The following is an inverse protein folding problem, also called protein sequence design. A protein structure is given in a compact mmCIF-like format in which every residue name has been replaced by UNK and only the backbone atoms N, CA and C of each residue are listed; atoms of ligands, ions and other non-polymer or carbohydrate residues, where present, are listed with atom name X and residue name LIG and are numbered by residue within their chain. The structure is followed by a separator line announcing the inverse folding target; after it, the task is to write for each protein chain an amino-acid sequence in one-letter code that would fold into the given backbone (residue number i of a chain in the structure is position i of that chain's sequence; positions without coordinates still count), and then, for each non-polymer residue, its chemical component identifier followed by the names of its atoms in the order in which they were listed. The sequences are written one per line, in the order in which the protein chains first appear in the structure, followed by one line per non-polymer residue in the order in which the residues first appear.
data_IF_449646258554
#
_entry.id   IF_449646258554
#
_cell.length_a   1.000
_cell.length_b   1.000
_cell.length_c   1.000
_cell.angle_alpha   90.00
_cell.angle_beta   90.00
_cell.angle_gamma   90.00
#
_symmetry.space_group_name_H-M   'P 1'
#
loop_
_entity.id
_entity.type
_entity.pdbx_description
1 polymer ?
#
# COMPACT_ATOMS: atom_id res chain seq x y z
N UNK A 1 -12.92 -18.48 30.24
CA UNK A 1 -12.01 -19.45 30.85
C UNK A 1 -10.69 -18.42 30.57
N UNK A 2 -9.79 -18.23 31.11
CA UNK A 2 -8.89 -16.71 30.39
C UNK A 2 -7.56 -17.33 29.52
N UNK A 3 -6.97 -16.65 29.01
CA UNK A 3 -5.64 -16.56 28.83
C UNK A 3 -5.41 -15.33 28.74
N UNK A 4 -4.96 -14.62 29.97
CA UNK A 4 -4.04 -13.88 29.92
C UNK A 4 -2.70 -13.75 29.59
N UNK A 5 -1.93 -13.33 28.12
CA UNK A 5 -0.62 -13.11 27.63
C UNK A 5 -0.14 -11.99 28.81
N UNK A 6 0.32 -13.24 29.25
CA UNK A 6 1.82 -12.93 30.43
C UNK A 6 2.64 -12.13 29.33
N UNK A 7 3.50 -11.58 29.22
CA UNK A 7 4.54 -10.76 28.31
C UNK A 7 5.99 -10.96 29.29
N UNK A 8 5.81 -11.51 30.49
CA UNK A 8 7.10 -11.24 30.88
C UNK A 8 8.15 -12.44 31.09
N UNK A 9 9.11 -12.62 31.16
CA UNK A 9 10.12 -13.57 31.52
C UNK A 9 10.79 -14.49 30.34
N UNK A 10 11.26 -14.79 28.99
CA UNK A 10 12.66 -15.50 28.79
C UNK A 10 14.07 -14.58 28.48
N UNK A 11 15.27 -14.83 29.93
CA UNK A 11 16.43 -15.00 29.99
C UNK A 11 16.99 -14.65 28.75
N UNK A 12 17.60 -13.15 28.85
CA UNK A 12 18.90 -12.89 27.89
C UNK A 12 19.89 -13.01 28.95
N UNK A 13 21.01 -13.41 29.17
CA UNK A 13 22.31 -13.61 29.33
C UNK A 13 23.31 -12.49 29.79
N UNK A 14 23.80 -12.56 30.78
CA UNK A 14 24.63 -11.76 31.25
C UNK A 14 25.97 -11.64 30.72
N UNK A 15 26.56 -10.24 30.43
CA UNK A 15 28.01 -9.73 30.84
C UNK A 15 28.99 -10.16 28.89
N UNK A 16 28.87 -9.31 28.03
CA UNK A 16 29.56 -8.56 27.39
C UNK A 16 29.37 -7.19 27.74
N UNK A 17 30.00 -5.95 28.01
CA UNK A 17 30.37 -4.80 28.22
C UNK A 17 30.77 -4.93 26.69
N UNK A 18 30.65 -4.51 25.67
CA UNK A 18 31.04 -3.85 24.24
C UNK A 18 30.63 -2.65 25.07
N UNK A 19 32.14 -1.62 24.43
CA UNK A 19 32.29 -0.18 24.37
C UNK A 19 30.86 0.13 23.91
N UNK A 20 30.19 1.05 24.66
CA UNK A 20 28.41 1.78 24.05
C UNK A 20 29.43 2.59 23.02
N UNK A 21 29.27 1.85 21.64
CA UNK A 21 29.14 2.98 20.46
C UNK A 21 28.88 3.55 20.73
N UNK A 22 29.00 5.19 20.04
CA UNK A 22 28.36 6.44 20.79
C UNK A 22 27.07 6.10 19.92
N UNK A 23 25.72 6.05 20.57
CA UNK A 23 24.40 6.10 19.96
C UNK A 23 24.14 7.49 19.29
N UNK A 24 24.17 7.22 18.27
CA UNK A 24 23.83 8.30 17.28
C UNK A 24 22.72 7.66 16.72
N UNK A 25 21.94 8.81 16.43
CA UNK A 25 20.49 8.65 15.60
C UNK A 25 21.04 8.07 14.19
N UNK A 26 20.13 6.80 13.64
CA UNK A 26 20.45 6.11 12.25
C UNK A 26 19.29 7.35 11.91
N UNK A 27 18.63 8.01 12.12
CA UNK A 27 17.49 9.31 11.10
C UNK A 27 18.65 10.23 11.49
N UNK A 28 19.52 10.68 11.35
CA UNK A 28 20.00 12.04 11.80
C UNK A 28 19.21 13.32 12.44
N UNK A 29 18.00 12.61 13.26
CA UNK A 29 17.46 13.09 14.52
C UNK A 29 18.24 13.92 15.21
N UNK A 30 17.86 15.74 15.12
CA UNK A 30 18.05 16.50 16.36
C UNK A 30 17.36 16.63 17.46
N UNK A 31 17.67 15.43 18.30
CA UNK A 31 16.96 15.36 19.60
C UNK A 31 16.98 16.56 20.79
N UNK A 32 18.20 17.17 20.70
CA UNK A 32 18.20 18.88 21.13
C UNK A 32 17.20 20.02 20.70
N UNK A 33 17.12 19.84 19.39
CA UNK A 33 15.35 20.43 19.05
C UNK A 33 14.72 19.82 20.01
N UNK A 34 13.97 18.83 19.62
CA UNK A 34 12.96 17.84 20.66
C UNK A 34 13.00 18.53 22.04
N UNK A 35 13.68 18.91 22.96
CA UNK A 35 14.16 18.97 23.90
C UNK A 35 14.28 17.49 24.83
N UNK A 36 14.84 16.83 24.25
CA UNK A 36 15.22 15.23 24.65
C UNK A 36 16.57 14.84 25.17
N UNK A 37 17.23 14.40 26.19
CA UNK A 37 18.09 14.44 26.56
C UNK A 37 18.45 13.15 27.31
N UNK A 38 20.07 12.69 27.49
CA UNK A 38 20.38 11.96 28.65
C UNK A 38 19.83 10.36 28.15
N UNK A 39 18.93 9.65 29.18
CA UNK A 39 18.75 8.50 28.79
C UNK A 39 17.62 8.48 27.99
N UNK A 40 16.49 9.24 28.04
CA UNK A 40 15.50 9.01 27.02
C UNK A 40 15.87 9.22 25.50
N UNK A 41 16.75 9.85 25.01
CA UNK A 41 17.66 10.39 24.17
C UNK A 41 17.97 8.76 23.61
N UNK A 42 19.37 8.00 24.54
CA UNK A 42 19.40 6.97 23.92
C UNK A 42 18.30 5.89 23.71
N UNK A 43 17.31 5.68 24.76
CA UNK A 43 16.34 5.11 24.26
C UNK A 43 15.80 5.09 23.32
N UNK A 44 15.23 6.64 22.55
CA UNK A 44 14.89 6.79 21.58
C UNK A 44 15.78 6.48 20.33
N UNK A 45 17.05 6.45 20.96
CA UNK A 45 18.10 6.46 19.52
C UNK A 45 17.92 4.40 19.31
N UNK A 46 17.23 3.45 20.28
CA UNK A 46 17.68 2.29 20.36
C UNK A 46 16.65 1.78 19.71
N UNK A 47 15.43 2.53 20.02
CA UNK A 47 13.60 2.08 19.48
C UNK A 47 13.92 2.65 17.81
N UNK A 48 14.51 4.08 17.20
CA UNK A 48 15.10 4.00 16.00
C UNK A 48 15.17 2.94 15.32
N UNK A 49 16.43 1.79 16.10
CA UNK A 49 17.10 0.75 15.51
C UNK A 49 16.39 -0.14 15.66
N UNK A 50 15.33 -0.46 16.49
CA UNK A 50 14.38 -1.94 16.46
C UNK A 50 13.19 -1.38 15.06
N UNK A 51 13.27 0.03 15.09
CA UNK A 51 12.36 0.29 13.95
C UNK A 51 12.77 0.02 12.79
N UNK A 52 13.83 0.40 12.16
CA UNK A 52 14.22 -0.28 10.83
C UNK A 52 14.46 -1.74 10.53
N UNK A 53 14.78 -2.37 11.55
CA UNK A 53 15.37 -3.64 11.62
C UNK A 53 14.28 -4.27 11.38
N UNK A 54 12.80 -4.14 12.46
CA UNK A 54 11.49 -4.45 12.07
C UNK A 54 10.97 -4.28 11.16
N UNK A 55 11.09 -3.22 10.38
CA UNK A 55 10.26 -2.51 8.63
C UNK A 55 11.16 -3.45 7.44
N UNK A 56 12.53 -3.64 7.60
CA UNK A 56 12.90 -4.38 6.70
C UNK A 56 13.11 -5.96 6.75
N UNK A 57 11.89 -6.48 7.66
CA UNK A 57 12.05 -7.84 8.24
C UNK A 57 10.88 -7.97 7.52
N UNK A 58 9.49 -6.97 8.19
CA UNK A 58 8.44 -6.77 7.43
C UNK A 58 7.96 -6.70 6.09
N UNK A 59 8.88 -6.21 5.63
CA UNK A 59 9.26 -6.27 3.65
C UNK A 59 9.55 -6.76 2.94
N UNK A 60 10.14 -8.47 4.06
CA UNK A 60 10.65 -9.13 3.56
C UNK A 60 9.45 -10.83 4.05
N UNK A 61 8.41 -10.24 4.81
CA UNK A 61 7.12 -10.96 5.00
C UNK A 61 6.30 -10.31 4.31
N UNK A 62 6.43 -9.82 3.33
CA UNK A 62 4.80 -9.22 2.88
C UNK A 62 5.60 -9.56 1.19
N UNK A 63 6.76 -9.45 1.01
CA UNK A 63 7.13 -10.56 -0.35
C UNK A 63 7.10 -11.68 -0.31
N UNK A 64 7.52 -12.26 0.72
CA UNK A 64 6.84 -14.57 0.49
C UNK A 64 5.24 -14.10 0.86
N UNK A 65 4.55 -13.54 1.35
CA UNK A 65 2.86 -13.29 1.54
C UNK A 65 2.35 -12.61 0.00
N UNK A 66 2.93 -12.13 -0.72
CA UNK A 66 2.61 -11.92 -1.74
C UNK A 66 3.04 -12.73 -3.15
N UNK A 67 4.00 -13.02 -2.80
CA UNK A 67 4.42 -14.47 -3.64
C UNK A 67 3.70 -15.45 -3.30
N UNK A 68 3.47 -16.13 -2.42
CA UNK A 68 2.59 -17.45 -2.06
C UNK A 68 1.40 -17.26 -2.49
N UNK A 69 0.40 -15.96 -2.30
CA UNK A 69 -0.85 -15.68 -3.07
C UNK A 69 -0.84 -15.95 -5.03
N UNK A 70 0.13 -14.81 -5.12
CA UNK A 70 0.23 -14.95 -6.62
C UNK A 70 0.43 -16.22 -7.52
N UNK A 71 1.25 -17.07 -6.48
CA UNK A 71 2.01 -18.32 -7.16
C UNK A 71 0.71 -19.31 -6.90
N UNK A 72 0.18 -19.23 -5.63
CA UNK A 72 -1.47 -20.09 -5.58
C UNK A 72 -2.43 -19.41 -6.93
N UNK A 73 -2.67 -18.14 -7.16
CA UNK A 73 -3.76 -17.54 -8.05
C UNK A 73 -3.01 -18.22 -9.28
N UNK A 74 -2.09 -18.16 -9.67
CA UNK A 74 -1.72 -19.04 -11.31
C UNK A 74 -1.94 -20.74 -10.86
N UNK A 75 -1.27 -21.10 -9.76
CA UNK A 75 -2.37 -22.73 -9.94
C UNK A 75 -3.90 -22.68 -9.90
N UNK A 76 -4.35 -21.76 -9.43
CA UNK A 76 -5.76 -22.39 -9.75
C UNK A 76 -6.16 -21.54 -10.84
N UNK A 77 -6.24 -20.84 -11.69
CA UNK A 77 -6.36 -19.84 -12.99
C UNK A 77 -5.94 -21.51 -13.62
N UNK A 78 -4.99 -21.60 -13.94
CA UNK A 78 -4.87 -22.85 -15.06
C UNK A 78 -5.78 -24.12 -14.55
N UNK A 79 -6.16 -24.46 -13.49
CA UNK A 79 -7.52 -25.57 -13.31
C UNK A 79 -8.29 -25.21 -13.61
N UNK A 80 -9.15 -24.14 -14.15
CA UNK A 80 -10.15 -23.41 -14.45
C UNK A 80 -11.34 -23.52 -13.53
N UNK A 81 -11.07 -23.82 -12.26
CA UNK A 81 -12.15 -24.49 -11.42
C UNK A 81 -13.02 -23.14 -10.89
N UNK A 82 -12.08 -22.13 -10.76
CA UNK A 82 -12.82 -20.72 -10.22
C UNK A 82 -12.71 -20.84 -8.61
N UNK A 83 -12.31 -21.58 -8.08
CA UNK A 83 -12.07 -22.01 -6.44
C UNK A 83 -10.36 -21.36 -5.72
N UNK A 84 -10.61 -20.03 -6.64
CA UNK A 84 -9.25 -19.43 -5.96
C UNK A 84 -10.04 -18.92 -4.39
N UNK A 85 -11.03 -18.39 -5.02
CA UNK A 85 -11.53 -17.78 -3.51
C UNK A 85 -11.77 -18.26 -2.41
N UNK A 86 -12.21 -19.22 -2.78
CA UNK A 86 -12.75 -20.47 -1.37
C UNK A 86 -12.02 -20.91 -0.75
N UNK A 87 -10.58 -20.95 -1.65
CA UNK A 87 -9.44 -21.64 -1.05
C UNK A 87 -9.08 -20.55 -0.04
N UNK A 88 -9.10 -19.08 -0.76
CA UNK A 88 -9.08 -17.76 0.39
C UNK A 88 -9.89 -17.28 1.29
N UNK A 89 -10.91 -17.85 1.30
CA UNK A 89 -11.99 -17.85 2.53
C UNK A 89 -11.55 -19.04 3.93
N UNK A 90 -11.13 -20.08 3.31
CA UNK A 90 -10.43 -21.08 4.21
C UNK A 90 -9.46 -20.65 4.83
N UNK A 91 -8.15 -19.50 4.26
CA UNK A 91 -7.18 -18.94 4.89
C UNK A 91 -7.42 -18.18 5.70
N UNK A 92 -8.92 -17.28 5.66
CA UNK A 92 -9.02 -16.35 6.51
C UNK A 92 -9.06 -15.13 6.22
N UNK A 93 -8.54 -15.00 4.44
CA UNK A 93 -8.06 -13.92 3.62
C UNK A 93 -8.77 -13.13 3.02
N UNK A 94 -9.42 -12.29 2.63
CA UNK A 94 -10.04 -11.41 2.14
C UNK A 94 -9.86 -11.50 0.64
N UNK A 95 -10.47 -10.95 0.20
CA UNK A 95 -10.36 -11.09 -1.56
C UNK A 95 -9.78 -9.73 -1.82
N UNK A 96 -9.91 -8.51 -1.05
CA UNK A 96 -9.20 -7.31 -1.79
C UNK A 96 -7.73 -7.62 -1.55
N UNK A 97 -7.23 -7.80 -0.08
CA UNK A 97 -6.11 -8.06 0.48
C UNK A 97 -4.83 -8.80 -0.78
N UNK A 98 -6.14 -10.20 -0.85
CA UNK A 98 -4.95 -11.07 -2.00
C UNK A 98 -4.99 -10.72 -3.20
N UNK A 99 -5.95 -9.48 -3.59
CA UNK A 99 -5.80 -8.77 -5.16
C UNK A 99 -4.67 -7.78 -4.47
N UNK A 100 -4.70 -6.90 -3.67
CA UNK A 100 -3.73 -6.14 -3.76
C UNK A 100 -2.56 -6.97 -3.38
N UNK A 101 -1.97 -7.70 -2.74
CA UNK A 101 -1.27 -8.82 -2.91
C UNK A 101 -0.57 -9.34 -4.28
N UNK A 102 -1.45 -10.15 -4.70
CA UNK A 102 -0.96 -10.47 -6.43
C UNK A 102 -0.24 -9.11 -7.69
N UNK A 103 -1.40 -7.98 -7.24
CA UNK A 103 -0.76 -6.35 -7.87
C UNK A 103 0.60 -6.33 -7.19
N UNK A 104 1.10 -5.98 -5.79
CA UNK A 104 2.09 -5.78 -5.36
C UNK A 104 3.58 -6.63 -5.96
N UNK A 105 3.10 -7.62 -5.68
CA UNK A 105 4.14 -9.15 -6.46
C UNK A 105 4.37 -9.32 -7.93
N UNK A 106 2.77 -8.22 -8.54
CA UNK A 106 3.18 -8.47 -10.39
C UNK A 106 3.76 -7.36 -10.54
N UNK A 107 3.93 -6.13 -10.08
CA UNK A 107 4.88 -4.66 -10.41
C UNK A 107 5.91 -4.90 -9.73
N UNK A 108 6.09 -5.69 -8.08
CA UNK A 108 7.70 -6.19 -8.16
C UNK A 108 8.24 -6.65 -9.30
N UNK A 109 8.08 -7.44 -9.18
CA UNK A 109 8.46 -8.46 -10.39
C UNK A 109 8.82 -7.89 -11.57
N UNK A 110 7.40 -7.24 -12.65
CA UNK A 110 7.83 -6.01 -13.65
C UNK A 110 9.19 -5.17 -13.22
N UNK A 111 9.43 -4.46 -12.42
CA UNK A 111 10.27 -3.80 -11.86
C UNK A 111 12.12 -3.91 -11.50
N UNK A 112 12.00 -5.52 -11.17
CA UNK A 112 12.74 -6.33 -10.29
C UNK A 112 13.43 -6.55 -11.66
N UNK A 113 13.03 -7.29 -12.72
CA UNK A 113 13.43 -7.78 -14.08
C UNK A 113 13.77 -6.40 -14.82
N UNK A 114 13.37 -5.21 -14.35
CA UNK A 114 13.57 -4.42 -15.52
C UNK A 114 15.38 -3.50 -15.14
N UNK A 115 15.46 -4.18 -13.41
CA UNK A 115 16.82 -3.55 -13.08
C UNK A 115 16.92 -2.52 -12.40
N UNK A 116 15.40 -1.85 -11.68
CA UNK A 116 15.37 -0.69 -11.29
C UNK A 116 15.87 -0.94 -9.50
N UNK A 117 16.36 -0.27 -9.42
CA UNK A 117 17.39 0.02 -7.76
C UNK A 117 15.81 -0.05 -6.67
N UNK A 118 15.81 -0.46 -6.20
CA UNK A 118 14.50 -0.30 -4.79
C UNK A 118 13.34 -1.13 -5.27
N UNK A 119 13.34 -1.91 -6.00
CA UNK A 119 12.32 -2.35 -6.20
C UNK A 119 11.11 -2.88 -5.56
N UNK A 120 11.81 -3.38 -4.33
CA UNK A 120 11.70 -3.49 -2.89
C UNK A 120 10.47 -2.58 -2.48
N UNK A 121 10.60 -1.34 -2.72
CA UNK A 121 9.94 -0.48 -2.14
C UNK A 121 8.34 -0.66 -2.16
N UNK A 122 8.10 -1.14 -3.57
CA UNK A 122 6.72 -1.81 -4.44
C UNK A 122 5.44 -2.31 -3.10
N UNK A 123 6.31 -3.08 -2.05
CA UNK A 123 6.02 -4.26 -1.32
C UNK A 123 5.44 -3.17 -0.35
N UNK A 124 5.96 -2.21 0.28
CA UNK A 124 5.26 -0.78 1.59
C UNK A 124 4.51 0.30 0.74
N UNK A 125 4.62 0.25 -0.68
CA UNK A 125 3.76 1.28 -1.13
C UNK A 125 2.28 0.95 -0.43
N UNK A 126 1.20 2.14 -0.53
CA UNK A 126 -0.46 2.19 0.32
C UNK A 126 -0.91 1.36 -1.00
N UNK A 127 -1.97 0.72 -0.48
CA UNK A 127 -3.27 0.07 -1.25
C UNK A 127 -3.86 0.66 -2.30
N UNK A 128 -3.99 1.97 -2.12
CA UNK A 128 -4.52 2.78 -3.34
C UNK A 128 -3.40 3.42 -3.96
N UNK A 129 -2.30 3.55 -3.92
CA UNK A 129 -1.21 4.14 -5.01
C UNK A 129 -0.93 2.58 -6.03
N UNK A 130 -0.96 1.10 -5.03
CA UNK A 130 -1.12 0.12 -5.71
C UNK A 130 -2.09 0.08 -6.52
N UNK A 131 -3.04 -0.25 -6.55
CA UNK A 131 -4.45 0.02 -7.30
C UNK A 131 -4.47 1.14 -8.53
N UNK A 132 -3.78 1.85 -8.14
CA UNK A 132 -3.78 2.93 -9.00
C UNK A 132 -3.12 2.92 -10.46
N UNK A 133 -1.82 2.38 -9.49
CA UNK A 133 -0.31 1.53 -10.85
C UNK A 133 -0.77 0.38 -11.97
N UNK A 134 -1.89 -0.38 -10.76
CA UNK A 134 -1.84 -1.34 -11.66
C UNK A 134 -3.42 -2.01 -12.01
N UNK A 135 -4.26 -1.11 -12.03
CA UNK A 135 -5.55 -1.16 -12.18
C UNK A 135 -5.71 -0.04 -13.55
N UNK A 136 -7.13 0.07 -13.84
CA UNK A 136 -7.72 0.92 -14.71
C UNK A 136 -7.02 1.97 -15.72
N UNK A 137 -6.43 2.76 -14.69
CA UNK A 137 -5.63 4.28 -14.81
C UNK A 137 -3.85 3.41 -15.28
N UNK A 138 -3.35 2.17 -14.99
CA UNK A 138 -1.90 1.88 -15.51
C UNK A 138 -1.60 2.59 -16.48
N UNK A 139 -2.11 2.67 -17.55
CA UNK A 139 -2.03 3.57 -18.89
C UNK A 139 -1.83 4.37 -19.46
N UNK A 140 -2.10 5.07 -18.03
CA UNK A 140 -2.04 6.64 -17.85
C UNK A 140 -0.95 6.96 -17.71
N UNK A 141 0.28 6.13 -16.89
CA UNK A 141 1.83 5.69 -16.53
C UNK A 141 2.76 5.33 -17.11
N UNK A 142 3.79 6.15 -17.76
CA UNK A 142 5.07 5.58 -17.81
C UNK A 142 5.99 5.30 -17.30
N UNK A 143 7.05 4.19 -17.76
CA UNK A 143 7.89 3.16 -16.78
C UNK A 143 8.50 4.52 -15.52
N UNK A 144 8.85 5.73 -16.46
CA UNK A 144 9.71 6.31 -15.50
C UNK A 144 9.24 7.12 -14.27
N UNK A 145 7.47 7.32 -14.63
CA UNK A 145 6.85 8.31 -13.50
C UNK A 145 6.49 6.91 -12.72
N UNK A 146 6.56 5.97 -13.18
CA UNK A 146 6.27 5.15 -11.82
C UNK A 146 7.69 4.37 -11.14
N UNK A 147 8.62 4.70 -11.64
CA UNK A 147 10.10 4.20 -10.96
C UNK A 147 10.49 5.36 -10.25
N UNK A 148 9.70 6.80 -10.30
CA UNK A 148 9.60 7.74 -9.17
C UNK A 148 9.18 7.82 -8.17
N UNK A 149 7.52 7.32 -8.68
CA UNK A 149 6.65 7.07 -7.81
C UNK A 149 7.47 5.83 -6.13
N UNK A 150 8.39 4.70 -6.59
CA UNK A 150 8.77 3.89 -6.37
C UNK A 150 10.00 4.23 -5.50
N UNK A 151 10.87 5.18 -6.40
CA UNK A 151 12.18 5.59 -5.68
C UNK A 151 11.57 6.69 -5.06
N UNK A 152 10.84 7.40 -4.29
CA UNK A 152 10.30 8.27 -3.53
C UNK A 152 10.37 8.09 -2.32
N UNK A 153 10.81 9.01 -1.33
CA UNK A 153 10.51 8.92 0.38
C UNK A 153 9.22 8.71 0.51
N UNK A 154 8.36 9.90 -0.34
CA UNK A 154 6.84 10.11 0.24
C UNK A 154 6.39 9.22 -1.31
N UNK A 155 5.95 8.44 -1.55
CA UNK A 155 5.36 8.07 -3.04
C UNK A 155 3.65 8.08 -3.60
N UNK A 156 3.15 8.53 -1.99
CA UNK A 156 2.06 8.71 -2.38
C UNK A 156 1.46 10.39 -2.75
N UNK A 157 2.57 11.35 -2.69
CA UNK A 157 2.90 12.77 -2.60
C UNK A 157 3.20 12.51 -4.03
N UNK A 158 4.24 12.02 -4.35
CA UNK A 158 4.49 12.01 -5.56
C UNK A 158 3.99 11.66 -6.40
N UNK A 159 2.97 9.96 -6.34
CA UNK A 159 1.61 9.57 -7.19
C UNK A 159 0.94 11.14 -7.43
N UNK A 160 0.87 11.67 -6.41
CA UNK A 160 -0.43 12.67 -6.35
C UNK A 160 -0.08 14.06 -7.58
N UNK A 161 1.48 14.40 -7.47
CA UNK A 161 1.95 14.98 -8.15
C UNK A 161 1.59 15.32 -9.33
N UNK A 162 2.25 13.62 -9.96
CA UNK A 162 2.38 13.35 -11.25
C UNK A 162 0.36 13.15 -11.80
N UNK A 163 -0.27 12.83 -11.04
CA UNK A 163 -1.43 12.81 -11.63
C UNK A 163 -2.24 14.46 -11.53
N UNK A 164 -2.03 15.15 -10.83
CA UNK A 164 -1.78 16.76 -10.94
C UNK A 164 -1.55 17.30 -12.18
N UNK A 165 -0.10 16.69 -12.29
CA UNK A 165 0.64 17.80 -13.52
C UNK A 165 -0.30 16.75 -14.75
N UNK A 166 -0.87 15.58 -14.99
CA UNK A 166 -1.23 15.05 -16.03
C UNK A 166 -2.71 15.79 -16.34
N UNK A 167 -3.43 15.74 -15.37
CA UNK A 167 -4.73 16.38 -15.22
C UNK A 167 -4.86 18.36 -15.76
N UNK A 168 -3.38 18.55 -15.41
CA UNK A 168 -3.10 20.09 -15.67
C UNK A 168 -2.69 20.00 -17.37
N UNK A 169 -1.99 19.06 -17.69
CA UNK A 169 -1.60 18.92 -19.00
C UNK A 169 -2.85 18.51 -20.29
N UNK A 170 -3.70 17.68 -19.84
CA UNK A 170 -4.57 17.35 -20.14
C UNK A 170 -5.78 18.58 -20.90
N UNK A 171 -5.39 19.10 -19.53
CA UNK A 171 -6.38 20.47 -19.65
C UNK A 171 -6.30 21.57 -20.54
N UNK A 172 -4.47 21.51 -20.66
CA UNK A 172 -4.01 22.62 -21.80
C UNK A 172 -4.52 21.97 -22.96
N UNK A 173 -4.53 20.95 -24.04
CA UNK A 173 -4.69 20.60 -24.81
C UNK A 173 -6.27 20.17 -25.57
N UNK A 174 -6.79 20.48 -26.21
CA UNK A 174 -8.54 20.72 -26.68
C UNK A 174 -8.66 19.36 -26.93
N UNK A 175 -8.72 18.68 -27.72
CA UNK A 175 -8.85 17.49 -28.23
C UNK A 175 -9.01 16.44 -26.78
N UNK A 176 -7.88 16.49 -25.35
CA UNK A 176 -7.96 15.60 -24.59
C UNK A 176 -9.05 16.17 -23.35
N UNK A 177 -8.89 17.31 -23.54
CA UNK A 177 -9.75 18.29 -22.33
C UNK A 177 -11.08 17.56 -23.00
N UNK A 178 -11.36 17.50 -24.17
CA UNK A 178 -12.91 17.11 -24.50
C UNK A 178 -12.98 16.13 -24.20
N UNK A 179 -12.17 14.89 -24.55
CA UNK A 179 -12.75 13.74 -23.90
C UNK A 179 -12.88 12.99 -22.86
N UNK A 180 -11.72 13.85 -21.62
CA UNK A 180 -11.60 13.79 -19.98
C UNK A 180 -13.53 14.48 -20.28
N UNK A 181 -13.42 16.07 -20.06
CA UNK A 181 -15.00 16.30 -19.77
C UNK A 181 -16.21 14.82 -20.62
N UNK A 182 -16.16 14.92 -21.14
CA UNK A 182 -17.14 13.91 -21.97
C UNK A 182 -17.54 12.36 -20.85
N UNK A 183 -15.80 11.90 -20.86
CA UNK A 183 -15.85 10.67 -19.81
C UNK A 183 -16.50 10.94 -18.61
N UNK A 184 -15.73 12.23 -17.74
CA UNK A 184 -16.81 12.77 -16.56
C UNK A 184 -17.84 13.07 -16.34
N UNK A 185 -18.80 14.11 -17.64
CA UNK A 185 -20.11 14.21 -17.50
C UNK A 185 -20.74 12.33 -17.44
N UNK A 186 -20.21 11.57 -18.58
CA UNK A 186 -20.74 10.27 -18.53
C UNK A 186 -20.68 9.69 -17.25
N UNK A 187 -19.55 9.45 -16.47
CA UNK A 187 -19.40 8.72 -15.10
C UNK A 187 -20.82 9.86 -14.00
N UNK A 188 -20.98 11.14 -13.96
CA UNK A 188 -21.90 11.78 -13.36
C UNK A 188 -23.02 11.35 -13.78
N UNK A 189 -23.69 10.89 -15.18
CA UNK A 189 -24.94 11.16 -15.46
C UNK A 189 -25.08 9.49 -14.75
N UNK A 190 -24.32 8.83 -14.84
CA UNK A 190 -24.71 7.24 -14.05
C UNK A 190 -25.09 7.34 -13.06
N UNK A 191 -23.90 8.29 -12.12
CA UNK A 191 -24.61 8.24 -10.53
C UNK A 191 -25.81 9.04 -10.44
N UNK A 192 -25.95 9.62 -11.49
CA UNK A 192 -27.42 10.14 -10.92
C UNK A 192 -28.28 8.93 -11.26
N UNK A 193 -28.38 8.66 -12.30
CA UNK A 193 -29.31 7.59 -12.57
C UNK A 193 -28.95 6.92 -11.32
N UNK A 194 -28.19 6.42 -10.86
CA UNK A 194 -28.55 5.29 -9.05
C UNK A 194 -29.16 5.91 -8.02
N UNK A 195 -28.67 7.04 -8.04
CA UNK A 195 -29.65 8.04 -7.01
C UNK A 195 -30.94 8.05 -6.79
N UNK A 196 -31.22 8.24 -8.34
CA UNK A 196 -32.49 8.33 -8.67
C UNK A 196 -33.26 7.40 -8.44
N UNK A 197 -32.58 6.18 -8.81
CA UNK A 197 -33.31 4.35 -8.31
C UNK A 197 -33.23 4.29 -6.70
N UNK A 198 -32.54 4.82 -5.88
CA UNK A 198 -32.16 4.83 -4.59
C UNK A 198 -33.66 5.68 -4.20
N UNK A 199 -33.83 6.95 -4.37
CA UNK A 199 -34.52 7.64 -4.05
C UNK A 199 -36.11 7.31 -4.35
N UNK A 200 -36.15 6.57 -5.54
CA UNK A 200 -37.34 5.54 -5.87
C UNK A 200 -38.16 4.71 -4.77
N UNK A 201 -36.78 3.81 -4.37
CA UNK A 201 -36.64 3.21 -3.78
C UNK A 201 -37.63 3.36 -1.71
N UNK A 202 -36.75 4.51 -1.77
CA UNK A 202 -37.08 5.18 -0.34
C UNK A 202 -38.49 5.72 -0.71
N UNK A 203 -39.02 6.46 -1.70
CA UNK A 203 -40.23 6.58 -1.93
C UNK A 203 -41.59 5.57 -2.00
N UNK A 204 -41.27 4.26 -2.10
CA UNK A 204 -41.83 3.42 -2.43
C UNK A 204 -42.09 2.79 -0.90
N UNK A 205 -41.05 3.10 -0.31
CA UNK A 205 -41.01 2.20 1.38
C UNK A 205 -42.13 3.69 2.29
N UNK A 206 -41.79 4.32 1.87
CA UNK A 206 -42.57 5.60 2.49
C UNK A 206 -44.15 5.72 2.04
N UNK A 207 -44.10 5.58 1.18
CA UNK A 207 -45.91 5.35 0.40
C UNK A 207 -46.61 4.21 1.17
N UNK A 208 -45.82 2.94 1.60
CA UNK A 208 -46.26 1.67 2.15
C UNK A 208 -46.21 1.88 3.77
N UNK A 209 -45.84 3.02 4.37
CA UNK A 209 -46.17 3.21 5.82
C UNK A 209 -47.40 4.60 5.72
N UNK A 210 -47.95 5.20 4.60
CA UNK A 210 -48.73 5.74 4.57
C UNK A 210 -50.18 5.00 3.82
#
# INVERSE_FOLDING_TARGET
MSKNFDLTTSRINSKKHYKIAKTESIYDINYNELGISGAEKEQLIKYESDIKYHREKTMIHILNYSKAIYEANKIFSNNKNGTFGKWLEMLGIDKDSANVAIRKYSLYLEYENKGVAKAENILTLPNRAVKTLTGHKKENFNDNEIIEVITSDNPSSKLKEIVEYKDLEKMSHVEERKVYLLRERTRKLHLIEKIRKEVLEIEKELNSLT
#
